data_IF_495778398414
#
_entry.id   IF_495778398414
#
_cell.length_a   1.000
_cell.length_b   1.000
_cell.length_c   1.000
_cell.angle_alpha   90.00
_cell.angle_beta   90.00
_cell.angle_gamma   90.00
#
_symmetry.space_group_name_H-M   'P 1'
#
loop_
_entity.id
_entity.type
_entity.pdbx_description
1 polymer ?
#
# COMPACT_ATOMS: atom_id res chain seq x y z
N UNK A 1 -8.72 4.37 0.05
CA UNK A 1 -7.62 3.18 0.93
C UNK A 1 -7.20 2.82 0.81
N UNK A 2 -5.90 1.98 1.67
CA UNK A 2 -5.23 0.97 1.36
C UNK A 2 -5.58 -0.32 0.98
N UNK A 3 -7.02 -0.66 1.79
CA UNK A 3 -7.89 -1.67 1.88
C UNK A 3 -8.91 -1.72 0.32
N UNK A 4 -9.24 -0.61 -0.02
CA UNK A 4 -9.82 -0.40 -1.35
C UNK A 4 -9.29 -1.01 -2.71
N UNK A 5 -7.87 -0.72 -2.49
CA UNK A 5 -6.54 -0.69 -3.43
C UNK A 5 -6.29 -2.21 -3.57
N UNK A 6 -6.30 -3.21 -2.61
CA UNK A 6 -5.89 -4.26 -2.05
C UNK A 6 -7.44 -5.32 -2.88
N UNK A 7 -8.20 -4.64 -2.27
CA UNK A 7 -10.05 -5.29 -2.70
C UNK A 7 -9.79 -5.32 -4.36
N UNK A 8 -9.80 -4.41 -4.75
CA UNK A 8 -9.59 -4.15 -6.36
C UNK A 8 -8.66 -5.42 -7.20
N UNK A 9 -7.70 -5.42 -6.59
CA UNK A 9 -6.21 -5.87 -7.39
C UNK A 9 -6.50 -7.45 -7.15
N UNK A 10 -6.68 -7.78 -5.84
CA UNK A 10 -7.24 -9.40 -5.53
C UNK A 10 -8.71 -9.68 -6.26
N UNK A 11 -9.25 -8.93 -6.89
CA UNK A 11 -10.65 -9.50 -7.58
C UNK A 11 -11.63 -9.76 -6.31
N UNK A 12 -11.80 -9.16 -5.15
CA UNK A 12 -12.25 -9.50 -3.78
C UNK A 12 -13.61 -7.87 -3.43
N UNK A 13 -13.99 -7.61 -4.27
CA UNK A 13 -14.36 -6.02 -3.90
C UNK A 13 -16.29 -6.76 -3.22
N UNK A 14 -16.38 -7.61 -3.46
CA UNK A 14 -17.55 -8.35 -2.87
C UNK A 14 -17.69 -9.08 -1.00
N UNK A 15 -16.10 -8.45 -0.39
CA UNK A 15 -15.95 -8.86 0.51
C UNK A 15 -16.39 -7.65 1.87
N UNK A 16 -16.99 -7.82 2.61
CA UNK A 16 -17.01 -6.74 4.04
C UNK A 16 -15.66 -7.16 4.65
N UNK A 17 -15.73 -5.56 4.81
CA UNK A 17 -14.86 -5.28 5.79
C UNK A 17 -15.12 -4.86 7.33
N UNK A 18 -14.53 -5.71 8.15
CA UNK A 18 -14.77 -5.85 9.93
C UNK A 18 -13.83 -5.03 9.89
N UNK A 19 -14.22 -3.90 11.30
CA UNK A 19 -13.63 -3.48 11.59
C UNK A 19 -13.59 -3.60 13.25
N UNK A 20 -11.77 -3.56 13.66
CA UNK A 20 -11.75 -4.43 15.03
C UNK A 20 -11.55 -2.66 16.05
N UNK A 21 -11.41 -3.59 17.42
CA UNK A 21 -10.96 -2.60 17.96
C UNK A 21 -9.00 -1.64 17.63
N UNK A 22 -9.18 -0.49 17.88
CA UNK A 22 -7.82 -0.18 17.71
C UNK A 22 -6.89 -0.32 18.90
N UNK A 23 -5.68 -0.64 18.07
CA UNK A 23 -4.69 -1.36 18.79
C UNK A 23 -3.54 -0.41 19.67
N UNK A 24 -3.47 -0.94 20.79
CA UNK A 24 -2.52 0.30 21.52
C UNK A 24 -1.22 0.25 21.29
N UNK A 25 -0.83 2.10 21.18
CA UNK A 25 0.11 1.85 20.72
C UNK A 25 0.56 2.37 18.97
N UNK A 26 -0.66 1.85 18.25
CA UNK A 26 -0.80 1.83 17.28
C UNK A 26 -0.74 3.84 16.69
N UNK A 27 -0.14 4.54 16.02
CA UNK A 27 0.38 6.01 15.31
C UNK A 27 -0.67 6.37 14.35
N UNK A 28 -1.70 6.78 14.55
CA UNK A 28 -2.82 6.56 13.06
C UNK A 28 -2.21 7.02 12.14
N UNK A 29 -1.86 8.19 12.18
CA UNK A 29 -0.89 9.30 10.90
C UNK A 29 0.34 9.31 11.27
N UNK A 30 0.97 8.95 10.08
CA UNK A 30 2.63 8.97 10.30
C UNK A 30 3.16 8.92 9.06
N UNK A 31 3.50 10.07 8.90
CA UNK A 31 3.81 10.67 7.02
C UNK A 31 5.32 11.37 7.20
N UNK A 32 6.30 10.72 6.54
CA UNK A 32 7.45 10.90 6.76
C UNK A 32 7.23 12.78 5.51
N UNK A 33 8.06 13.79 6.21
CA UNK A 33 8.74 14.67 5.06
C UNK A 33 9.86 14.33 4.28
N UNK A 34 9.54 14.09 3.08
CA UNK A 34 11.15 13.89 2.16
C UNK A 34 11.32 15.53 1.34
N UNK A 35 10.90 16.36 1.85
CA UNK A 35 11.79 17.47 1.22
C UNK A 35 12.99 17.85 1.54
N UNK A 36 13.89 17.50 2.75
CA UNK A 36 15.12 17.41 2.84
C UNK A 36 15.81 16.45 1.38
N UNK A 37 15.69 15.35 1.08
CA UNK A 37 16.12 14.45 0.14
C UNK A 37 15.97 14.45 -0.76
N UNK A 38 14.26 15.36 -1.32
CA UNK A 38 14.17 16.20 -2.28
C UNK A 38 14.99 17.50 -2.96
N UNK A 39 15.39 18.18 -1.90
CA UNK A 39 16.51 19.22 -2.08
C UNK A 39 17.86 18.71 -2.82
N UNK A 40 18.39 18.02 -1.54
CA UNK A 40 19.93 17.39 -1.29
C UNK A 40 20.13 16.90 -2.53
N UNK A 41 19.70 15.58 -2.72
CA UNK A 41 19.79 14.80 -4.29
C UNK A 41 19.23 14.63 -5.13
N UNK A 42 17.90 15.38 -5.06
CA UNK A 42 16.73 15.43 -6.30
C UNK A 42 16.54 14.20 -6.07
N UNK A 43 16.04 13.61 -4.90
CA UNK A 43 15.36 12.64 -4.79
C UNK A 43 13.87 12.62 -5.41
N UNK A 44 13.29 11.68 -6.33
CA UNK A 44 11.75 11.42 -6.63
C UNK A 44 11.20 9.74 -6.52
N UNK A 45 10.16 9.97 -5.86
CA UNK A 45 9.73 8.27 -5.64
C UNK A 45 9.36 7.70 -7.53
N UNK A 46 10.07 6.69 -7.44
CA UNK A 46 9.36 6.07 -8.84
C UNK A 46 8.09 5.84 -9.05
N UNK A 47 7.72 5.40 -7.81
CA UNK A 47 6.72 4.52 -7.68
C UNK A 47 5.28 5.23 -6.93
N UNK A 48 3.87 4.75 -7.49
CA UNK A 48 3.14 5.23 -6.70
C UNK A 48 2.59 3.96 -5.91
N UNK A 49 1.51 4.48 -4.61
CA UNK A 49 1.05 3.09 -3.94
C UNK A 49 0.31 2.72 -4.51
N UNK A 50 -0.64 2.69 -5.69
CA UNK A 50 -1.01 1.77 -6.36
C UNK A 50 -0.34 1.25 -7.24
N UNK A 51 0.96 1.18 -7.96
CA UNK A 51 1.34 1.06 -8.99
C UNK A 51 2.02 -0.34 -8.24
N UNK A 52 2.76 -0.30 -7.04
CA UNK A 52 3.54 -0.78 -6.10
C UNK A 52 2.67 -1.97 -5.60
N UNK A 53 0.97 -1.66 -5.30
CA UNK A 53 0.50 -2.76 -4.48
C UNK A 53 -0.14 -3.90 -6.18
N UNK A 54 -0.48 -3.22 -7.57
CA UNK A 54 -0.64 -3.76 -8.15
C UNK A 54 0.75 -4.54 -8.59
N UNK A 55 1.31 -4.37 -8.67
CA UNK A 55 3.21 -5.15 -9.29
C UNK A 55 2.95 -6.56 -8.13
N UNK A 56 2.81 -5.88 -6.65
CA UNK A 56 3.00 -6.74 -5.89
C UNK A 56 2.26 -8.14 -5.94
N UNK A 57 0.96 -7.80 -6.26
CA UNK A 57 -0.17 -8.98 -5.87
C UNK A 57 0.45 -9.53 -7.24
N UNK A 58 0.55 -8.98 -8.80
CA UNK A 58 0.82 -9.53 -9.66
C UNK A 58 1.79 -10.94 -9.64
N UNK A 59 2.82 -10.44 -9.14
CA UNK A 59 4.04 -11.44 -8.42
C UNK A 59 3.90 -12.46 -7.54
N UNK A 60 2.82 -12.01 -6.55
CA UNK A 60 2.04 -13.66 -5.33
C UNK A 60 1.26 -14.63 -6.57
N UNK A 61 0.57 -13.80 -7.36
CA UNK A 61 -0.09 -14.65 -8.50
C UNK A 61 0.44 -15.89 -9.54
N UNK A 62 1.68 -15.18 -9.75
CA UNK A 62 2.66 -16.05 -10.54
C UNK A 62 3.54 -16.94 -9.68
N UNK A 63 3.64 -16.69 -8.32
CA UNK A 63 4.37 -17.42 -7.62
C UNK A 63 3.54 -18.62 -7.31
N UNK A 64 2.11 -18.15 -6.77
CA UNK A 64 1.22 -19.67 -6.35
C UNK A 64 0.80 -20.40 -7.79
N UNK A 65 0.98 -20.04 -9.13
CA UNK A 65 0.66 -20.71 -10.36
C UNK A 65 2.30 -21.71 -10.54
N UNK A 66 3.14 -21.19 -10.00
CA UNK A 66 4.26 -22.56 -9.95
C UNK A 66 4.53 -23.75 -9.01
#
# INVERSE_FOLDING_TARGET
SLTKLILKYTESEDLNINYGPERPGDILHSYADISKIKNLIGFKPDYSIEQGVSEYISRLNEIKKK
#
